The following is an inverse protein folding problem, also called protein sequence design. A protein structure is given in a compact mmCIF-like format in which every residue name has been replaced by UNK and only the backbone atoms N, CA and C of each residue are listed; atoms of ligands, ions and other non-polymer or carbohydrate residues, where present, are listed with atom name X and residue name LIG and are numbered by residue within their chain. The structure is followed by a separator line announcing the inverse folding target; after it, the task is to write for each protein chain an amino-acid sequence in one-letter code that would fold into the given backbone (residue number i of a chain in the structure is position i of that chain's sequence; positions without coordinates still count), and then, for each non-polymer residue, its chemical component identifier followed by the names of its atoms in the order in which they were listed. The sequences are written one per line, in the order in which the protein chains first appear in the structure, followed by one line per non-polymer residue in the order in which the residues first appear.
data_IF_323350318034
#
_entry.id   IF_323350318034
#
_cell.length_a   1.000
_cell.length_b   1.000
_cell.length_c   1.000
_cell.angle_alpha   90.00
_cell.angle_beta   90.00
_cell.angle_gamma   90.00
#
_symmetry.space_group_name_H-M   'P 1'
#
loop_
_entity.id
_entity.type
_entity.pdbx_description
1 polymer ?
#
# COMPACT_ATOMS: atom_id res chain seq x y z
N UNK A 1 -25.18 10.10 25.77
CA UNK A 1 -24.30 11.52 25.85
C UNK A 1 -23.97 11.62 24.36
N UNK A 2 -24.73 12.58 23.10
CA UNK A 2 -23.81 12.19 21.98
C UNK A 2 -22.68 12.66 21.78
N UNK A 3 -21.30 11.96 21.05
CA UNK A 3 -20.38 13.00 21.42
C UNK A 3 -20.66 13.55 19.59
N UNK A 4 -20.79 14.67 19.44
CA UNK A 4 -20.50 15.66 18.39
C UNK A 4 -19.24 15.61 17.47
N UNK A 5 -18.91 14.78 16.51
CA UNK A 5 -17.54 14.81 15.72
C UNK A 5 -17.89 16.32 15.07
N UNK A 6 -17.62 17.26 15.04
CA UNK A 6 -16.74 18.06 14.29
C UNK A 6 -16.36 18.12 12.92
N UNK A 7 -16.75 18.08 11.77
CA UNK A 7 -16.21 17.87 10.54
C UNK A 7 -15.74 19.24 10.44
N UNK A 8 -14.41 19.26 10.46
CA UNK A 8 -13.42 20.73 9.98
C UNK A 8 -13.37 20.55 8.90
N UNK A 9 -14.43 21.32 8.09
CA UNK A 9 -13.88 21.98 6.68
C UNK A 9 -12.19 22.23 6.89
N UNK A 10 -11.38 21.94 6.46
CA UNK A 10 -10.14 22.59 6.12
C UNK A 10 -10.22 22.47 4.30
N UNK A 11 -9.68 23.66 3.90
CA UNK A 11 -9.74 24.44 2.90
C UNK A 11 -8.61 22.86 2.35
N UNK A 12 -8.60 22.20 1.36
CA UNK A 12 -7.72 21.04 1.15
C UNK A 12 -6.81 21.88 -0.12
N UNK A 13 -5.67 21.95 0.59
CA UNK A 13 -3.94 22.14 0.36
C UNK A 13 -4.40 20.53 -0.89
N UNK A 14 -4.07 21.14 -1.69
CA UNK A 14 -3.54 19.42 -2.82
C UNK A 14 -2.50 18.62 -1.73
N UNK A 15 -3.34 17.19 -1.75
CA UNK A 15 -2.17 16.36 -0.42
C UNK A 15 -1.04 15.88 -1.91
N UNK A 16 0.10 15.94 -0.81
CA UNK A 16 0.61 15.40 -2.35
C UNK A 16 0.84 14.06 -2.34
N UNK A 17 0.92 13.38 -3.61
CA UNK A 17 0.81 12.06 -4.09
C UNK A 17 1.35 10.94 -3.34
N UNK A 18 0.73 10.46 -2.76
CA UNK A 18 1.29 9.07 -2.09
C UNK A 18 1.93 8.03 -2.51
N UNK A 19 3.12 7.62 -2.47
CA UNK A 19 3.74 6.86 -3.23
C UNK A 19 4.08 5.32 -2.60
N UNK A 20 3.24 4.24 -3.30
CA UNK A 20 3.31 2.94 -2.48
C UNK A 20 4.33 2.08 -3.38
N UNK A 21 5.55 1.66 -2.71
CA UNK A 21 6.39 0.93 -3.54
C UNK A 21 6.37 -0.63 -3.43
N UNK A 22 5.60 -1.67 -4.10
CA UNK A 22 5.29 -3.17 -3.85
C UNK A 22 6.46 -4.15 -4.01
N UNK A 23 6.32 -5.15 -3.80
CA UNK A 23 7.34 -6.26 -4.00
C UNK A 23 8.37 -6.64 -3.35
N UNK A 24 8.60 -5.71 -2.16
CA UNK A 24 10.09 -5.77 -1.71
C UNK A 24 10.30 -6.81 -0.70
N UNK A 25 11.73 -7.46 -0.80
CA UNK A 25 12.04 -8.91 -0.34
C UNK A 25 13.41 -8.95 -0.12
N UNK A 26 14.60 -7.96 -0.80
CA UNK A 26 15.79 -7.89 -0.45
C UNK A 26 16.15 -7.00 0.31
N UNK A 27 17.59 -7.48 1.35
CA UNK A 27 17.42 -6.94 2.49
C UNK A 27 18.19 -5.47 2.00
N UNK A 28 18.83 -5.47 1.33
CA UNK A 28 19.67 -4.38 0.98
C UNK A 28 18.95 -3.26 -0.30
N UNK A 29 18.52 -3.87 -0.89
CA UNK A 29 17.19 -3.14 -1.64
C UNK A 29 16.56 -2.42 -0.37
N UNK A 30 15.68 -3.31 -0.10
CA UNK A 30 14.59 -2.49 0.87
C UNK A 30 15.57 -1.63 1.76
N UNK A 31 16.23 -1.55 1.95
CA UNK A 31 17.40 -0.53 2.84
C UNK A 31 17.64 0.80 1.64
N UNK A 32 17.95 0.30 0.67
CA UNK A 32 18.34 1.27 -0.10
C UNK A 32 16.72 1.97 -0.95
N UNK A 33 15.83 1.24 -0.92
CA UNK A 33 14.67 2.13 -0.75
C UNK A 33 14.00 2.97 -0.09
N UNK A 34 13.77 2.64 1.70
CA UNK A 34 13.20 2.90 2.60
C UNK A 34 14.34 4.40 2.62
N UNK A 35 15.32 5.07 1.78
CA UNK A 35 16.11 6.20 2.11
C UNK A 35 15.11 7.41 0.99
N UNK A 36 14.04 6.49 0.32
CA UNK A 36 13.24 7.54 -0.54
C UNK A 36 12.31 8.51 -0.48
N UNK A 37 11.74 9.44 -0.48
CA UNK A 37 10.52 10.01 -0.06
C UNK A 37 9.37 9.09 -0.52
N UNK A 38 9.16 7.64 0.34
CA UNK A 38 8.02 6.97 -0.11
C UNK A 38 6.71 6.95 0.98
N UNK A 39 5.59 6.54 0.96
CA UNK A 39 4.80 6.64 1.87
C UNK A 39 4.66 5.57 2.37
N UNK A 40 4.97 4.45 1.10
CA UNK A 40 4.21 2.93 2.18
C UNK A 40 5.43 1.67 1.12
N UNK A 41 5.56 0.54 1.81
CA UNK A 41 6.29 -0.42 1.13
C UNK A 41 5.80 -1.59 1.70
N UNK A 42 5.46 -2.64 0.42
CA UNK A 42 4.65 -3.59 0.07
C UNK A 42 5.45 -4.91 -0.05
N UNK A 43 5.08 -5.71 1.26
CA UNK A 43 5.67 -7.10 1.27
C UNK A 43 4.35 -8.13 1.46
N UNK A 44 5.24 -9.45 -0.44
CA UNK A 44 4.42 -9.88 -0.70
C UNK A 44 4.22 -11.41 0.47
N UNK A 45 3.11 -11.88 0.58
CA UNK A 45 3.04 -12.92 1.38
C UNK A 45 2.13 -13.87 0.55
N UNK A 46 2.07 -14.02 -0.54
CA UNK A 46 1.74 -14.71 -1.58
C UNK A 46 2.50 -15.76 -2.13
N UNK A 47 2.17 -17.01 -1.93
CA UNK A 47 3.68 -18.56 -1.60
C UNK A 47 3.59 -18.15 -3.14
N UNK A 48 2.71 -18.22 -4.46
CA UNK A 48 3.05 -18.66 -5.67
C UNK A 48 3.87 -16.92 -6.60
N UNK A 49 3.68 -16.32 -5.73
CA UNK A 49 4.30 -14.81 -6.46
C UNK A 49 6.05 -15.11 -6.48
N UNK A 50 6.77 -14.58 -7.66
CA UNK A 50 8.05 -14.70 -7.54
C UNK A 50 8.42 -13.44 -6.31
N UNK A 51 7.53 -12.47 -5.82
CA UNK A 51 8.38 -11.95 -5.24
C UNK A 51 7.56 -12.19 -3.47
N UNK A 52 7.57 -12.98 -3.57
CA UNK A 52 7.43 -14.19 -1.89
C UNK A 52 8.14 -13.64 -1.45
N UNK A 53 7.88 -13.06 0.35
CA UNK A 53 8.73 -13.42 1.44
C UNK A 53 8.64 -14.14 2.35
N UNK A 54 9.71 -14.72 1.90
CA UNK A 54 9.24 -16.12 3.18
C UNK A 54 10.09 -15.66 4.33
N UNK A 55 11.19 -14.63 4.76
CA UNK A 55 11.23 -13.81 5.73
C UNK A 55 12.12 -12.74 5.67
N UNK A 56 12.01 -11.57 6.33
CA UNK A 56 12.86 -10.22 5.97
C UNK A 56 13.70 -10.15 6.88
N UNK A 57 14.99 -10.46 6.90
CA UNK A 57 16.02 -9.58 8.01
C UNK A 57 15.51 -8.95 9.25
N UNK A 58 16.01 -8.65 9.71
CA UNK A 58 15.85 -7.34 11.01
C UNK A 58 17.03 -6.13 10.68
N UNK A 59 18.03 -6.89 9.92
CA UNK A 59 19.32 -6.10 9.50
C UNK A 59 18.47 -5.07 8.04
N UNK A 60 17.39 -5.43 7.86
CA UNK A 60 16.72 -4.09 6.23
C UNK A 60 16.49 -3.36 7.25
N UNK A 61 16.55 -3.31 8.78
CA UNK A 61 16.25 -1.49 9.35
C UNK A 61 15.03 -0.99 9.69
N UNK A 62 13.94 -1.79 8.79
CA UNK A 62 12.64 -1.51 8.35
C UNK A 62 11.45 -2.15 9.32
N UNK A 63 12.09 -3.67 10.15
CA UNK A 63 11.39 -3.86 10.85
C UNK A 63 11.92 -4.55 12.25
N UNK A 64 11.05 -4.80 12.98
CA UNK A 64 11.16 -4.78 14.80
C UNK A 64 12.81 -6.38 14.44
N UNK A 65 13.44 -5.91 15.74
CA UNK A 65 14.89 -6.93 15.65
C UNK A 65 14.09 -8.02 17.03
N UNK A 66 13.63 -8.48 16.98
CA UNK A 66 13.21 -9.95 17.65
C UNK A 66 14.60 -10.42 18.34
N UNK A 67 16.00 -10.22 17.82
CA UNK A 67 16.78 -11.85 18.33
C UNK A 67 16.73 -11.34 19.94
N UNK A 68 17.12 -12.86 20.46
CA UNK A 68 17.10 -13.08 21.71
C UNK A 68 18.29 -11.76 22.32
N UNK A 69 19.44 -11.31 21.91
CA UNK A 69 19.88 -10.91 22.30
C UNK A 69 19.52 -9.20 22.50
N UNK A 70 18.65 -8.82 21.90
CA UNK A 70 18.32 -7.74 22.11
C UNK A 70 16.86 -7.56 23.01
N UNK A 71 16.04 -8.84 22.96
CA UNK A 71 15.00 -9.47 23.95
C UNK A 71 15.76 -9.54 25.51
N UNK A 72 17.23 -10.43 25.51
CA UNK A 72 17.57 -10.16 26.69
C UNK A 72 18.06 -8.52 27.10
N UNK A 73 18.52 -7.91 26.68
CA UNK A 73 18.46 -6.30 27.17
C UNK A 73 17.70 -5.32 27.31
N UNK A 74 16.33 -6.04 27.26
CA UNK A 74 14.79 -5.41 27.60
C UNK A 74 14.78 -4.56 26.94
N UNK A 75 15.39 -3.88 25.77
CA UNK A 75 15.37 -2.96 24.95
C UNK A 75 13.87 -3.34 24.23
N UNK A 76 12.84 -2.69 24.05
CA UNK A 76 11.43 -2.45 23.12
C UNK A 76 12.44 -2.42 22.00
N UNK A 77 11.94 -2.92 20.71
CA UNK A 77 12.88 -2.67 19.14
C UNK A 77 12.02 -1.60 18.84
N UNK A 78 12.97 -0.09 19.04
CA UNK A 78 12.28 1.19 18.45
C UNK A 78 12.92 0.68 17.24
N UNK A 79 11.83 1.29 15.95
CA UNK A 79 12.33 1.35 14.33
C UNK A 79 13.67 1.93 14.92
N UNK A 80 15.05 1.59 14.19
CA UNK A 80 16.17 1.85 14.58
C UNK A 80 17.01 3.52 13.72
N UNK A 81 15.89 4.54 12.75
CA UNK A 81 16.15 5.42 11.63
C UNK A 81 14.57 6.13 12.00
N UNK A 82 14.31 7.56 12.03
CA UNK A 82 13.36 8.01 12.54
C UNK A 82 12.47 8.22 10.39
N UNK A 83 13.27 7.69 9.40
CA UNK A 83 13.22 8.03 8.19
C UNK A 83 12.38 6.15 8.10
N UNK A 84 12.60 5.48 8.40
CA UNK A 84 12.04 4.21 8.59
C UNK A 84 10.54 4.08 9.41
N UNK A 85 10.79 5.39 10.27
CA UNK A 85 9.47 4.98 11.19
C UNK A 85 8.13 5.87 10.23
N UNK A 86 8.52 6.78 9.31
CA UNK A 86 7.84 7.12 8.54
C UNK A 86 6.74 6.34 7.45
N UNK A 87 7.54 5.37 6.89
CA UNK A 87 7.37 4.79 5.32
C UNK A 87 6.03 3.24 6.77
N UNK A 88 4.57 3.11 5.97
CA UNK A 88 4.24 2.65 6.14
C UNK A 88 4.78 0.99 5.86
N UNK A 89 4.34 -0.26 6.71
CA UNK A 89 4.57 -1.28 6.15
C UNK A 89 3.41 -2.40 5.77
N UNK A 90 3.79 -2.81 4.20
CA UNK A 90 2.14 -3.12 3.85
C UNK A 90 2.11 -4.90 3.69
N UNK A 91 1.55 -5.58 4.38
CA UNK A 91 1.92 -6.85 3.96
C UNK A 91 0.46 -7.14 2.67
N UNK A 92 0.96 -8.19 1.56
CA UNK A 92 0.29 -8.28 0.26
C UNK A 92 -0.24 -9.92 0.62
N UNK A 93 -2.16 -10.53 0.69
CA UNK A 93 -2.11 -11.45 0.82
C UNK A 93 -3.22 -11.40 0.01
N UNK A 94 -3.70 -12.93 -0.56
CA UNK A 94 -4.84 -13.09 -1.22
C UNK A 94 -5.12 -14.63 -0.49
N UNK A 95 -6.84 -14.84 -0.60
CA UNK A 95 -6.79 -15.75 0.02
C UNK A 95 -6.74 -16.61 1.57
N UNK A 96 -5.70 -15.72 2.25
CA UNK A 96 -4.87 -16.68 2.69
C UNK A 96 -5.80 -16.79 4.21
N UNK A 97 -5.13 -18.01 5.11
CA UNK A 97 -5.80 -18.02 6.38
C UNK A 97 -5.78 -16.86 7.28
N UNK A 98 -6.67 -16.40 7.97
CA UNK A 98 -6.92 -15.36 8.93
C UNK A 98 -5.66 -15.37 9.88
N UNK A 99 -5.53 -16.24 10.13
CA UNK A 99 -4.15 -16.95 11.36
C UNK A 99 -2.51 -16.53 10.66
N UNK A 100 -2.47 -16.64 9.51
CA UNK A 100 -1.25 -16.61 8.60
C UNK A 100 -1.25 -14.95 8.80
N UNK A 101 -2.16 -14.40 8.13
CA UNK A 101 -1.90 -13.07 7.93
C UNK A 101 -1.74 -12.22 9.80
N UNK A 102 -2.41 -12.43 10.73
CA UNK A 102 -2.46 -11.98 12.34
C UNK A 102 -0.92 -12.43 12.45
N UNK A 103 -0.56 -13.72 11.88
CA UNK A 103 1.18 -13.74 12.52
C UNK A 103 2.17 -13.12 12.18
N UNK A 104 1.97 -12.64 10.61
CA UNK A 104 2.12 -11.55 9.45
C UNK A 104 2.05 -10.40 10.35
N UNK A 105 1.25 -9.91 10.40
CA UNK A 105 0.98 -8.69 11.02
C UNK A 105 1.61 -8.57 12.09
N UNK A 106 1.97 -9.48 13.36
CA UNK A 106 2.47 -9.90 14.33
C UNK A 106 3.90 -9.29 14.05
N UNK A 107 4.91 -10.60 13.63
CA UNK A 107 5.89 -10.51 13.22
C UNK A 107 6.97 -9.45 12.57
N UNK A 108 6.03 -8.67 11.50
CA UNK A 108 6.76 -7.64 10.86
C UNK A 108 6.21 -6.51 11.17
N UNK A 109 5.72 -6.19 12.40
CA UNK A 109 5.17 -5.18 13.03
C UNK A 109 4.29 -4.47 11.74
N UNK A 110 3.15 -5.14 10.67
CA UNK A 110 2.69 -4.43 9.82
C UNK A 110 1.88 -3.12 10.40
N UNK A 111 1.53 -1.73 9.46
CA UNK A 111 0.96 -0.88 9.41
C UNK A 111 -0.24 -1.14 8.78
N UNK A 112 -0.66 -1.52 7.54
CA UNK A 112 -1.58 -2.02 6.53
C UNK A 112 -1.36 -3.34 6.16
N UNK A 113 -2.80 -4.30 6.00
CA UNK A 113 -2.80 -5.50 5.08
C UNK A 113 -3.80 -4.90 4.24
N UNK A 114 -2.99 -5.00 3.03
CA UNK A 114 -3.75 -5.36 1.62
C UNK A 114 -3.50 -6.63 1.13
N UNK A 115 -5.12 -6.89 0.79
CA UNK A 115 -6.08 -8.28 0.07
C UNK A 115 -6.42 -7.88 -0.99
N UNK A 116 -6.11 -8.75 -2.22
CA UNK A 116 -5.74 -9.59 -3.08
C UNK A 116 -6.94 -10.59 -3.68
N UNK A 117 -6.81 -11.08 -2.98
CA UNK A 117 -7.98 -12.09 -3.43
C UNK A 117 -9.56 -11.92 -3.29
N UNK A 118 -10.31 -12.83 -2.94
CA UNK A 118 -12.12 -12.89 -2.82
C UNK A 118 -12.38 -12.81 -1.50
N UNK A 119 -11.58 -12.41 -0.52
CA UNK A 119 -11.57 -11.77 0.89
C UNK A 119 -13.32 -10.97 0.87
N UNK A 120 -13.99 -12.15 1.53
CA UNK A 120 -15.21 -11.47 1.68
C UNK A 120 -15.48 -9.75 3.00
N UNK A 121 -16.27 -9.54 2.96
CA UNK A 121 -16.73 -8.20 3.85
C UNK A 121 -16.70 -8.92 5.24
N UNK A 122 -17.49 -9.92 5.17
CA UNK A 122 -17.32 -10.70 6.36
C UNK A 122 -15.80 -11.48 7.61
N UNK A 123 -15.45 -11.36 6.70
CA UNK A 123 -14.03 -12.30 6.72
C UNK A 123 -13.31 -10.91 7.22
N UNK A 124 -12.86 -9.55 6.70
CA UNK A 124 -11.99 -8.88 6.73
C UNK A 124 -12.91 -8.50 8.59
N UNK A 125 -13.99 -8.21 8.24
CA UNK A 125 -14.43 -7.71 9.62
C UNK A 125 -14.23 -8.67 10.80
N UNK A 126 -14.26 -9.82 10.25
CA UNK A 126 -13.51 -10.98 11.80
C UNK A 126 -12.55 -10.92 11.84
N UNK A 127 -11.43 -10.58 10.68
CA UNK A 127 -9.75 -10.08 10.90
C UNK A 127 -9.47 -8.81 11.75
N UNK A 128 -10.58 -7.90 11.61
CA UNK A 128 -9.85 -6.63 12.42
C UNK A 128 -10.22 -6.93 13.27
N UNK A 129 -11.69 -7.56 13.99
CA UNK A 129 -12.20 -7.75 15.30
C UNK A 129 -10.92 -8.48 16.15
N UNK A 130 -10.13 -9.95 15.46
CA UNK A 130 -8.87 -10.74 16.00
C UNK A 130 -7.51 -9.53 15.97
N UNK A 131 -7.38 -9.05 15.32
CA UNK A 131 -6.16 -7.81 15.48
C UNK A 131 -6.26 -6.47 16.36
N UNK A 132 -7.36 -5.68 15.82
CA UNK A 132 -7.37 -4.80 16.21
C UNK A 132 -7.40 -4.15 18.01
N UNK A 133 -7.97 -5.03 18.67
CA UNK A 133 -8.24 -4.94 20.61
C UNK A 133 -7.05 -5.25 20.94
N UNK A 134 -6.06 -5.59 20.59
CA UNK A 134 -4.46 -6.53 21.03
C UNK A 134 -3.75 -6.44 20.30
N UNK A 135 -3.32 -6.92 19.18
CA UNK A 135 -1.92 -6.76 18.14
C UNK A 135 -1.62 -5.58 17.47
N UNK A 136 -2.69 -4.83 17.09
CA UNK A 136 -2.26 -3.27 16.08
C UNK A 136 -3.67 -2.83 16.17
N UNK A 137 -4.07 -1.73 17.10
CA UNK A 137 -5.33 -0.88 17.28
C UNK A 137 -5.46 -0.37 16.00
N UNK A 138 -4.11 0.42 15.14
CA UNK A 138 -4.35 1.43 14.00
C UNK A 138 -3.61 0.63 12.80
N UNK A 139 -4.28 -0.88 12.39
CA UNK A 139 -4.31 -1.75 11.38
C UNK A 139 -5.09 -0.79 10.35
N UNK A 140 -4.83 -0.76 9.02
CA UNK A 140 -5.83 -0.24 7.88
C UNK A 140 -5.66 -1.67 6.72
N UNK A 141 -6.88 -1.56 6.84
CA UNK A 141 -7.14 -2.92 5.58
C UNK A 141 -6.99 -2.28 4.01
N UNK A 142 -6.32 -2.48 3.23
CA UNK A 142 -6.30 -1.85 1.79
C UNK A 142 -7.13 -3.01 0.95
N UNK A 143 -8.34 -3.40 0.39
CA UNK A 143 -8.69 -3.85 -0.63
C UNK A 143 -8.27 -3.24 -2.23
N UNK A 144 -7.75 -4.87 -2.49
CA UNK A 144 -7.37 -4.36 -4.21
C UNK A 144 -8.57 -4.61 -5.10
N UNK A 145 -8.91 -3.87 -5.48
CA UNK A 145 -10.10 -4.14 -6.71
C UNK A 145 -9.10 -4.38 -8.53
N UNK A 146 -9.22 -4.91 -9.03
CA UNK A 146 -9.26 -5.46 -10.89
C UNK A 146 -10.25 -4.44 -11.69
N UNK A 147 -10.26 -3.26 -12.34
CA UNK A 147 -10.80 -2.56 -12.92
C UNK A 147 -10.74 -2.67 -14.30
N UNK A 148 -11.99 -2.87 -14.87
CA UNK A 148 -11.54 -3.24 -16.28
C UNK A 148 -12.15 -2.48 -17.26
N UNK A 149 -13.29 -2.06 -16.36
CA UNK A 149 -14.78 -0.89 -16.56
C UNK A 149 -15.16 -0.55 -15.74
N UNK A 150 -15.60 0.42 -15.75
CA UNK A 150 -16.99 1.59 -14.65
C UNK A 150 -17.23 0.67 -13.75
N UNK A 151 -18.41 -0.55 -14.10
CA UNK A 151 -18.80 -1.17 -13.78
C UNK A 151 -18.84 -2.07 -12.57
N UNK A 152 -17.17 -1.86 -12.94
CA UNK A 152 -16.58 -2.84 -11.51
C UNK A 152 -16.13 -1.92 -9.90
N UNK A 153 -16.53 -0.79 -10.33
CA UNK A 153 -16.64 0.26 -9.23
C UNK A 153 -17.88 -0.25 -8.21
N UNK A 154 -18.73 -1.06 -8.76
CA UNK A 154 -20.51 -0.94 -7.72
C UNK A 154 -19.72 -2.39 -6.54
N UNK A 155 -18.73 -3.07 -6.91
CA UNK A 155 -18.04 -4.15 -6.05
C UNK A 155 -17.66 -3.29 -4.48
N UNK A 156 -16.95 -1.86 -5.08
CA UNK A 156 -17.17 -1.39 -3.85
C UNK A 156 -17.74 -0.93 -2.37
N UNK A 157 -18.76 -0.56 -2.66
CA UNK A 157 -20.27 -0.80 -1.89
C UNK A 157 -20.25 -1.93 -0.87
N UNK A 158 -19.83 -2.99 -1.21
CA UNK A 158 -19.91 -3.88 0.04
C UNK A 158 -18.55 -4.20 0.87
N UNK A 159 -17.70 -3.23 0.69
CA UNK A 159 -16.52 -2.96 1.55
C UNK A 159 -16.67 -1.85 2.41
N UNK A 160 -17.66 -1.01 2.44
CA UNK A 160 -17.24 0.51 3.05
C UNK A 160 -17.52 0.65 4.29
N UNK A 161 -17.90 -0.75 5.17
CA UNK A 161 -17.75 -0.66 6.78
C UNK A 161 -16.56 -1.13 6.94
N UNK A 162 -15.54 -2.18 6.19
CA UNK A 162 -14.46 -2.81 6.39
C UNK A 162 -13.61 -2.17 5.98
N UNK A 163 -13.04 -1.59 5.14
CA UNK A 163 -11.65 -1.13 4.15
C UNK A 163 -11.54 0.24 4.25
N UNK A 164 -10.43 0.49 4.62
CA UNK A 164 -9.86 1.87 4.80
C UNK A 164 -8.92 2.45 3.37
N UNK A 165 -8.67 1.51 2.21
CA UNK A 165 -8.39 2.46 1.06
C UNK A 165 -8.21 1.37 0.08
N UNK A 166 -9.03 1.59 -1.17
CA UNK A 166 -9.14 0.39 -2.60
C UNK A 166 -7.76 0.74 -3.29
N UNK A 167 -7.55 -0.29 -3.42
CA UNK A 167 -6.31 -0.09 -4.92
C UNK A 167 -7.31 -0.35 -6.31
N UNK A 168 -7.27 0.33 -7.07
CA UNK A 168 -7.65 0.19 -8.44
C UNK A 168 -6.24 -0.44 -9.15
N UNK A 169 -6.67 -1.53 -9.64
CA UNK A 169 -5.49 -1.88 -10.35
C UNK A 169 -6.08 -1.86 -11.76
N UNK A 170 -5.20 -1.35 -12.74
CA UNK A 170 -6.23 -0.43 -13.94
C UNK A 170 -5.76 -1.86 -14.76
N UNK A 171 -5.66 -2.41 -15.87
CA UNK A 171 -4.96 -3.04 -17.07
C UNK A 171 -4.36 -1.74 -17.85
N UNK A 172 -3.25 -1.72 -18.45
CA UNK A 172 -2.68 -1.14 -19.16
C UNK A 172 -3.18 -1.12 -20.33
N UNK A 173 -3.57 0.06 -21.73
CA UNK A 173 -3.70 -0.39 -22.82
C UNK A 173 -2.92 -0.60 -23.44
N UNK A 174 -2.91 -0.69 -24.89
CA UNK A 174 -2.06 -0.35 -26.28
C UNK A 174 -1.23 0.58 -26.38
N UNK A 175 -1.92 2.38 -25.62
CA UNK A 175 -1.12 3.20 -25.80
C UNK A 175 -1.45 3.92 -24.55
N UNK A 176 -0.46 4.48 -23.76
CA UNK A 176 -0.31 5.28 -22.61
C UNK A 176 -1.53 6.36 -22.73
N UNK A 177 -2.06 6.95 -23.73
CA UNK A 177 -3.25 7.93 -24.45
C UNK A 177 -4.13 7.15 -23.94
N UNK A 178 -4.84 5.97 -24.31
CA UNK A 178 -6.08 4.73 -24.32
C UNK A 178 -6.21 4.48 -22.54
N UNK A 179 -4.62 4.32 -22.20
CA UNK A 179 -4.91 3.71 -20.68
C UNK A 179 -5.18 5.27 -19.94
N UNK A 180 -4.83 6.06 -20.17
CA UNK A 180 -5.26 7.32 -19.62
C UNK A 180 -6.75 8.29 -19.23
N UNK A 181 -7.15 7.61 -20.56
CA UNK A 181 -8.90 8.07 -21.21
C UNK A 181 -9.90 6.71 -20.20
N UNK A 182 -9.19 5.96 -20.21
CA UNK A 182 -9.38 4.71 -19.47
C UNK A 182 -9.59 4.88 -17.93
N UNK A 183 -8.82 5.26 -17.42
CA UNK A 183 -9.16 5.93 -16.12
C UNK A 183 -9.42 7.16 -15.71
N UNK A 184 -9.71 8.08 -16.65
CA UNK A 184 -10.29 9.23 -16.64
C UNK A 184 -11.84 8.63 -16.57
N UNK A 185 -12.38 7.52 -17.40
CA UNK A 185 -13.46 7.25 -17.34
C UNK A 185 -13.76 6.60 -15.96
N UNK A 186 -13.07 5.87 -15.64
CA UNK A 186 -13.27 4.83 -14.61
C UNK A 186 -13.16 6.09 -13.04
N UNK A 187 -12.10 7.40 -13.33
CA UNK A 187 -12.52 8.22 -11.95
C UNK A 187 -13.70 8.71 -11.62
N UNK A 188 -14.30 9.00 -12.74
CA UNK A 188 -15.42 9.95 -13.32
C UNK A 188 -16.49 9.59 -12.86
N UNK A 189 -16.83 8.18 -12.54
CA UNK A 189 -17.44 7.23 -12.47
C UNK A 189 -17.65 6.75 -10.43
N UNK A 190 -16.57 6.83 -10.43
CA UNK A 190 -16.52 6.49 -8.55
C UNK A 190 -16.97 8.16 -7.76
N UNK A 191 -17.89 7.45 -6.66
CA UNK A 191 -18.51 8.11 -6.00
C UNK A 191 -18.41 7.66 -4.65
N UNK A 192 -17.86 6.72 -4.23
CA UNK A 192 -17.88 6.49 -3.17
C UNK A 192 -16.62 7.30 -2.05
N UNK A 193 -16.51 6.65 -0.73
CA UNK A 193 -16.04 8.42 0.15
C UNK A 193 -14.73 7.57 0.64
N UNK A 194 -14.68 6.23 0.44
CA UNK A 194 -13.18 5.60 0.64
C UNK A 194 -11.67 6.59 -0.43
N UNK A 195 -11.07 6.49 0.15
CA UNK A 195 -9.80 7.09 -0.51
C UNK A 195 -9.33 5.82 -1.20
N UNK A 196 -8.25 6.06 -2.45
CA UNK A 196 -7.95 5.01 -3.30
C UNK A 196 -6.58 5.00 -3.63
N UNK A 197 -5.77 3.78 -4.04
CA UNK A 197 -4.42 3.93 -4.81
C UNK A 197 -5.08 4.01 -6.11
N UNK A 198 -4.04 4.47 -7.16
CA UNK A 198 -4.08 3.92 -8.67
C UNK A 198 -2.88 2.80 -8.62
N UNK A 199 -3.18 1.59 -9.41
CA UNK A 199 -1.99 0.68 -10.19
C UNK A 199 -2.44 0.10 -11.24
N UNK A 200 -1.03 -0.78 -11.79
CA UNK A 200 -1.35 -0.91 -13.14
C UNK A 200 -0.62 -0.53 -13.84
N UNK A 201 0.26 -0.25 -13.80
CA UNK A 201 1.84 0.00 -14.70
C UNK A 201 1.83 1.49 -14.71
N UNK A 202 1.57 2.50 -13.42
CA UNK A 202 1.65 3.35 -12.79
C UNK A 202 3.06 3.95 -13.10
N UNK A 203 3.69 3.35 -13.31
CA UNK A 203 5.34 3.71 -12.83
C UNK A 203 5.95 4.09 -14.50
N UNK A 204 4.83 3.38 -15.33
CA UNK A 204 5.50 4.11 -16.68
C UNK A 204 5.03 5.09 -17.63
N UNK A 205 4.18 5.90 -16.33
CA UNK A 205 3.70 7.24 -16.48
C UNK A 205 4.36 8.40 -16.43
N UNK A 206 4.70 9.26 -17.27
CA UNK A 206 5.69 10.55 -16.69
C UNK A 206 5.11 11.27 -15.53
N UNK A 207 5.76 11.90 -14.36
CA UNK A 207 5.34 12.74 -13.55
C UNK A 207 4.22 13.59 -14.40
N UNK A 208 4.82 14.74 -15.17
CA UNK A 208 3.52 15.45 -15.48
C UNK A 208 2.34 14.83 -15.65
N UNK A 209 2.00 13.59 -16.24
CA UNK A 209 0.83 13.23 -16.54
C UNK A 209 0.15 12.58 -15.99
N UNK A 210 1.15 11.54 -14.45
CA UNK A 210 0.17 11.75 -13.68
C UNK A 210 -0.67 12.58 -12.17
N UNK A 211 -0.02 13.76 -12.62
CA UNK A 211 -0.57 15.08 -12.11
C UNK A 211 -2.04 15.44 -12.80
N UNK A 212 -1.97 15.03 -14.11
CA UNK A 212 -3.42 15.73 -14.62
C UNK A 212 -4.19 14.58 -14.30
N UNK A 213 -3.97 13.28 -13.14
CA UNK A 213 -5.56 12.57 -12.78
C UNK A 213 -5.93 13.40 -11.17
N UNK A 214 -6.72 13.54 -11.33
CA UNK A 214 -7.93 14.54 -10.35
C UNK A 214 -9.45 13.83 -10.22
N UNK A 215 -8.91 13.23 -8.60
CA UNK A 215 -10.18 12.97 -7.86
C UNK A 215 -9.96 12.68 -6.46
N UNK A 216 -11.03 13.79 -5.88
CA UNK A 216 -11.34 14.08 -4.45
C UNK A 216 -10.67 12.76 -3.73
N UNK A 217 -10.76 11.46 -4.06
CA UNK A 217 -10.83 10.15 -3.04
C UNK A 217 -9.16 10.02 -3.48
N UNK A 218 -8.62 10.32 -4.70
CA UNK A 218 -7.53 9.57 -5.38
C UNK A 218 -6.28 10.47 -4.19
N UNK A 219 -5.19 9.03 -3.68
CA UNK A 219 -4.40 9.55 -2.43
C UNK A 219 -3.27 9.29 -3.69
N UNK A 220 -2.63 8.23 -4.18
CA UNK A 220 -1.73 8.25 -4.79
C UNK A 220 -1.56 7.16 -5.56
N UNK A 221 -0.45 6.39 -6.04
CA UNK A 221 -0.37 5.64 -6.76
C UNK A 221 0.66 4.33 -6.03
N UNK A 222 0.16 3.01 -6.54
CA UNK A 222 1.47 2.01 -6.52
C UNK A 222 2.07 1.70 -7.69
N UNK A 223 3.50 1.67 -7.70
CA UNK A 223 4.33 0.65 -8.54
C UNK A 223 4.89 -0.40 -7.90
N UNK A 224 5.65 -1.05 -9.10
CA UNK A 224 5.63 -2.11 -8.79
C UNK A 224 7.07 -2.81 -9.72
N UNK A 225 6.86 -3.32 -10.73
CA UNK A 225 7.26 -4.33 -11.67
C UNK A 225 8.22 -3.42 -12.57
N UNK A 226 7.65 -2.12 -13.42
CA UNK A 226 8.23 -1.18 -13.67
C UNK A 226 9.41 -0.82 -13.54
N UNK A 227 9.78 -0.71 -12.11
CA UNK A 227 10.94 -0.77 -11.57
C UNK A 227 11.67 -1.71 -11.01
N UNK A 228 11.92 -2.96 -11.70
CA UNK A 228 12.65 -3.99 -11.10
C UNK A 228 13.39 -4.38 -11.95
N UNK A 229 14.83 -4.92 -11.38
CA UNK A 229 15.86 -5.38 -12.42
C UNK A 229 15.34 -6.90 -12.22
N UNK A 230 15.27 -7.60 -11.31
CA UNK A 230 14.44 -8.83 -11.55
C UNK A 230 13.64 -8.95 -10.66
N UNK A 231 12.52 -9.67 -10.30
CA UNK A 231 11.38 -10.29 -9.60
C UNK A 231 11.93 -9.84 -7.80
N UNK A 232 11.17 -9.07 -7.45
CA UNK A 232 11.34 -8.55 -5.71
C UNK A 232 12.98 -7.88 -5.58
N UNK A 233 13.83 -7.07 -6.52
CA UNK A 233 14.82 -6.27 -6.56
C UNK A 233 14.41 -4.53 -7.03
N UNK A 234 14.14 -3.94 -6.59
CA UNK A 234 14.05 -2.36 -7.35
C UNK A 234 15.41 -2.06 -7.85
N UNK A 235 15.59 -1.20 -9.12
CA UNK A 235 16.46 -0.62 -9.76
C UNK A 235 16.00 1.11 -8.70
N UNK A 236 17.18 1.26 -7.78
CA UNK A 236 17.21 2.62 -7.23
C UNK A 236 17.11 3.89 -7.80
N UNK A 237 18.02 3.74 -8.05
CA UNK A 237 17.98 4.97 -9.00
C UNK A 237 17.06 5.50 -10.17
N UNK A 238 16.27 4.46 -10.69
CA UNK A 238 15.09 4.55 -11.44
C UNK A 238 14.17 5.16 -11.14
N UNK A 239 13.75 4.24 -10.09
CA UNK A 239 12.94 4.62 -8.72
C UNK A 239 13.29 5.95 -8.25
N UNK A 240 14.74 6.44 -7.32
CA UNK A 240 14.53 7.96 -7.33
C UNK A 240 14.08 8.67 -8.21
N UNK A 241 14.80 8.48 -9.56
CA UNK A 241 13.93 9.65 -10.45
C UNK A 241 13.06 9.82 -10.52
N UNK A 242 12.14 8.65 -10.66
CA UNK A 242 10.35 8.95 -10.34
C UNK A 242 10.44 9.24 -9.40
N UNK A 243 10.59 8.90 -7.87
CA UNK A 243 9.65 10.00 -7.01
C UNK A 243 9.96 10.75 -6.86
N UNK A 244 11.35 11.64 -7.08
CA UNK A 244 11.82 13.11 -6.74
C UNK A 244 11.03 13.64 -8.02
N UNK A 245 10.38 13.43 -9.09
CA UNK A 245 9.84 13.90 -10.27
C UNK A 245 8.32 14.08 -9.55
N UNK A 246 7.90 12.64 -8.97
CA UNK A 246 6.19 13.05 -8.95
C UNK A 246 6.18 13.83 -7.30
N UNK A 247 7.22 14.12 -6.61
CA UNK A 247 6.73 14.66 -5.18
C UNK A 247 7.42 16.59 -5.46
N UNK A 248 7.86 16.56 -6.40
CA UNK A 248 8.27 18.29 -6.92
C UNK A 248 7.18 18.76 -7.30
N UNK A 249 6.33 18.01 -7.69
CA UNK A 249 4.82 18.74 -8.34
C UNK A 249 4.21 18.02 -7.74
N UNK A 250 3.48 18.17 -6.83
CA UNK A 250 2.38 17.51 -5.92
C UNK A 250 2.05 18.48 -5.12
#
# INVERSE_FOLDING_TARGET
MEVFYKKNNLLTQPMAMKIKVCGMRDTDNIRAVAKLDIDMMGFVFIPDSPRYVQMISSHAGIIPDYSEQKLAEGMQTKRSDEVCCRIKRVGVFADDMPQNIVTRVYNYDLDDVQLNGSESPIMIDNLLRTICPDIRPTLQIIKKIEINGPEDLKVCEAYNEVVDLFLFDIKREASEQATLEKINAILSTYNGSIPFLLSGGMGFFSASLLQTLHHPQLQGINVNEEFETQPGVKDVEKLRHFVEQVKKNS
#
